data_IF_105769827924
#
_entry.id   IF_105769827924
#
_cell.length_a   1.000
_cell.length_b   1.000
_cell.length_c   1.000
_cell.angle_alpha   90.00
_cell.angle_beta   90.00
_cell.angle_gamma   90.00
#
_symmetry.space_group_name_H-M   'P 1'
#
loop_
_entity.id
_entity.type
_entity.pdbx_description
1 polymer ?
#
# COMPACT_ATOMS: atom_id res chain seq x y z
N UNK A 1 16.31 -7.24 2.26
CA UNK A 1 15.93 -5.81 2.26
C UNK A 1 16.28 -5.19 0.96
N UNK A 2 17.15 -4.68 0.62
CA UNK A 2 17.12 -4.04 -0.83
C UNK A 2 16.15 -5.02 -1.70
N UNK A 3 16.11 -5.59 -2.25
CA UNK A 3 14.95 -6.76 -3.06
C UNK A 3 13.65 -5.25 -2.94
N UNK A 4 13.40 -6.03 -1.64
CA UNK A 4 11.91 -5.39 -1.01
C UNK A 4 11.95 -3.57 -1.20
N UNK A 5 12.73 -3.30 -1.02
CA UNK A 5 12.64 -1.27 -1.60
C UNK A 5 12.59 -1.54 -2.71
N UNK A 6 13.63 -1.96 -3.62
CA UNK A 6 13.29 -1.67 -4.98
C UNK A 6 12.06 -2.35 -5.54
N UNK A 7 11.30 -3.47 -5.42
CA UNK A 7 9.48 -3.80 -5.42
C UNK A 7 8.93 -2.94 -5.29
N UNK A 8 9.00 -2.25 -3.85
CA UNK A 8 7.83 -1.34 -3.18
C UNK A 8 8.40 0.23 -4.39
N UNK A 9 9.50 0.19 -4.37
CA UNK A 9 9.47 1.64 -5.22
C UNK A 9 9.52 1.32 -6.87
N UNK A 10 9.44 -0.11 -7.36
CA UNK A 10 8.78 -0.40 -8.90
C UNK A 10 7.28 -0.23 -8.96
N UNK A 11 6.88 -0.41 -7.50
CA UNK A 11 5.55 -0.86 -7.68
C UNK A 11 4.68 0.91 -7.39
N UNK A 12 5.33 1.46 -6.80
CA UNK A 12 4.73 2.54 -6.45
C UNK A 12 4.71 3.50 -7.65
N UNK A 13 5.88 3.11 -8.38
CA UNK A 13 6.31 3.98 -9.50
C UNK A 13 5.67 3.35 -10.71
N UNK A 14 5.01 2.28 -10.89
CA UNK A 14 4.60 2.00 -11.86
C UNK A 14 2.93 2.15 -11.83
N UNK A 15 2.53 2.73 -10.53
CA UNK A 15 0.71 2.68 -10.66
C UNK A 15 0.55 4.45 -11.36
N UNK A 16 -0.49 4.13 -12.57
CA UNK A 16 -0.54 5.38 -13.61
C UNK A 16 -1.67 6.10 -12.74
N UNK A 17 -1.48 7.48 -13.14
CA UNK A 17 -2.52 8.64 -12.43
C UNK A 17 -2.11 9.34 -10.70
N UNK A 18 -0.95 9.05 -9.88
CA UNK A 18 -0.74 9.67 -9.21
C UNK A 18 0.30 10.71 -9.15
N UNK A 19 -0.02 12.34 -8.35
CA UNK A 19 0.84 13.04 -8.39
C UNK A 19 1.68 12.69 -7.87
N UNK A 20 3.19 12.84 -8.74
CA UNK A 20 4.47 12.98 -7.99
C UNK A 20 4.21 13.29 -6.56
N UNK A 21 4.22 14.48 -5.78
CA UNK A 21 3.91 14.67 -4.47
C UNK A 21 2.92 13.29 -3.66
N UNK A 22 2.25 13.14 -3.51
CA UNK A 22 1.27 11.81 -4.11
C UNK A 22 2.26 10.30 -4.14
N UNK A 23 2.55 9.94 -5.05
CA UNK A 23 3.82 9.04 -4.94
C UNK A 23 4.87 8.78 -3.75
N UNK A 24 5.48 10.40 -3.71
CA UNK A 24 6.49 10.43 -2.76
C UNK A 24 5.88 10.11 -1.00
N UNK A 25 4.90 10.87 -0.76
CA UNK A 25 4.13 10.67 0.38
C UNK A 25 4.34 8.79 0.62
N UNK A 26 3.37 8.18 -0.24
CA UNK A 26 2.96 6.96 -0.68
C UNK A 26 4.71 6.16 -0.25
N UNK A 27 5.18 6.16 -0.81
CA UNK A 27 6.95 5.59 -0.95
C UNK A 27 7.53 5.74 0.41
N UNK A 28 7.25 7.20 1.12
CA UNK A 28 7.85 7.62 2.75
C UNK A 28 7.26 6.74 3.32
N UNK A 29 6.10 6.44 3.84
CA UNK A 29 5.04 5.62 4.00
C UNK A 29 5.35 4.47 4.00
N UNK A 30 5.94 4.09 2.87
CA UNK A 30 5.25 2.28 2.85
C UNK A 30 7.07 2.08 3.11
N UNK A 31 7.99 2.89 2.87
CA UNK A 31 9.54 2.70 2.85
C UNK A 31 9.32 2.46 4.98
N UNK A 32 8.57 3.52 5.76
CA UNK A 32 8.35 3.46 6.92
C UNK A 32 8.17 2.05 7.82
N UNK A 33 6.48 1.61 6.41
CA UNK A 33 6.08 0.34 7.71
C UNK A 33 6.83 -0.49 6.81
N UNK A 34 7.62 -0.75 5.79
CA UNK A 34 8.76 -1.93 5.78
C UNK A 34 9.76 -2.11 6.98
N UNK A 35 10.55 -0.65 7.14
CA UNK A 35 11.03 -0.71 8.27
C UNK A 35 10.80 -1.50 9.66
N UNK A 36 9.57 -0.98 9.76
CA UNK A 36 8.97 -1.59 10.77
C UNK A 36 8.55 -3.46 10.96
N UNK A 37 8.01 -3.49 9.76
CA UNK A 37 8.03 -5.46 9.17
C UNK A 37 9.81 -5.80 9.42
N UNK A 38 10.11 -5.26 9.07
CA UNK A 38 12.14 -5.68 9.24
C UNK A 38 12.64 -5.91 10.88
N UNK A 39 11.77 -4.59 11.67
CA UNK A 39 12.54 -4.68 12.66
C UNK A 39 11.02 -5.98 13.54
N UNK A 40 10.30 -6.40 13.11
CA UNK A 40 9.13 -7.26 13.46
C UNK A 40 9.83 -8.26 13.79
N UNK A 41 9.72 -8.47 12.15
CA UNK A 41 10.74 -9.99 11.48
C UNK A 41 11.63 -10.68 12.22
N UNK A 42 12.51 -9.48 12.63
CA UNK A 42 13.92 -9.75 13.66
C UNK A 42 13.45 -10.17 15.12
N UNK A 43 12.57 -9.19 15.51
CA UNK A 43 12.10 -9.85 16.70
C UNK A 43 10.95 -11.06 16.91
N UNK A 44 10.58 -12.01 16.06
CA UNK A 44 9.89 -12.72 15.73
C UNK A 44 11.08 -13.68 15.68
N UNK A 45 12.00 -13.84 14.98
CA UNK A 45 13.17 -14.99 14.50
C UNK A 45 14.20 -15.27 15.85
N UNK A 46 14.19 -13.93 16.30
CA UNK A 46 14.91 -14.21 17.83
C UNK A 46 14.30 -14.96 18.77
N UNK A 47 12.58 -14.79 18.58
CA UNK A 47 12.16 -15.20 19.90
C UNK A 47 12.04 -16.61 19.43
N UNK A 48 11.92 -17.03 17.54
CA UNK A 48 11.43 -18.21 17.60
C UNK A 48 12.84 -19.23 17.54
N UNK A 49 13.76 -18.91 17.46
CA UNK A 49 15.16 -19.78 17.48
C UNK A 49 15.39 -19.67 19.29
N UNK A 50 14.74 -18.89 19.88
CA UNK A 50 14.93 -19.12 21.16
C UNK A 50 13.73 -20.24 21.66
N UNK A 51 12.98 -20.39 21.30
CA UNK A 51 11.74 -21.29 21.67
C UNK A 51 12.72 -22.85 20.92
N UNK A 52 13.11 -22.63 19.13
CA UNK A 52 13.52 -23.81 19.21
C UNK A 52 14.64 -24.50 19.81
N UNK A 53 15.41 -23.81 20.64
CA UNK A 53 17.12 -23.98 21.42
C UNK A 53 15.91 -24.79 22.60
N UNK A 54 14.69 -24.24 23.01
CA UNK A 54 14.33 -25.11 24.23
C UNK A 54 13.69 -26.17 23.74
N UNK A 55 13.11 -26.65 22.55
CA UNK A 55 11.92 -27.33 22.59
C UNK A 55 13.24 -28.41 21.31
N UNK A 56 13.70 -28.07 20.83
CA UNK A 56 14.12 -28.83 19.60
C UNK A 56 13.61 -29.34 18.57
N UNK A 57 12.67 -28.39 18.33
CA UNK A 57 11.63 -28.92 17.39
C UNK A 57 11.79 -28.48 16.17
N UNK A 58 12.15 -29.30 14.91
CA UNK A 58 12.28 -29.02 13.49
C UNK A 58 11.42 -28.24 12.63
N UNK A 59 10.02 -28.99 13.42
CA UNK A 59 8.79 -27.91 12.38
C UNK A 59 8.74 -26.54 12.64
N UNK A 60 9.15 -26.02 14.19
CA UNK A 60 9.11 -24.45 14.63
C UNK A 60 9.96 -23.58 13.78
N UNK A 61 11.24 -24.23 13.46
CA UNK A 61 12.30 -24.41 12.77
C UNK A 61 12.23 -23.82 11.37
N UNK A 62 11.39 -24.97 10.54
CA UNK A 62 10.86 -24.86 9.20
C UNK A 62 9.55 -23.94 8.92
N UNK A 63 8.92 -23.65 9.95
CA UNK A 63 7.69 -22.67 10.30
C UNK A 63 8.30 -21.44 10.08
N UNK A 64 9.40 -20.90 11.26
CA UNK A 64 9.86 -19.96 11.54
C UNK A 64 10.87 -19.02 10.29
N UNK A 65 11.51 -20.36 9.60
CA UNK A 65 12.26 -20.30 7.83
C UNK A 65 11.17 -19.60 6.66
N UNK A 66 10.01 -20.55 7.11
CA UNK A 66 9.05 -19.87 6.19
C UNK A 66 8.35 -19.17 5.86
N UNK A 67 7.50 -18.53 6.94
CA UNK A 67 7.27 -17.17 7.07
C UNK A 67 8.14 -16.07 7.67
N UNK A 68 9.40 -16.36 7.99
CA UNK A 68 10.44 -15.29 7.50
C UNK A 68 11.11 -14.74 5.60
N UNK A 69 11.41 -16.21 5.17
CA UNK A 69 11.51 -15.71 4.27
C UNK A 69 10.37 -15.20 2.67
N UNK A 70 9.14 -15.88 3.15
CA UNK A 70 7.93 -15.45 2.05
C UNK A 70 7.64 -14.25 3.16
N UNK A 71 7.90 -14.01 3.79
CA UNK A 71 6.57 -12.99 4.44
C UNK A 71 7.25 -11.51 4.53
N UNK A 72 8.67 -11.57 4.00
CA UNK A 72 9.36 -10.48 3.44
C UNK A 72 9.11 -10.25 2.28
N UNK A 73 8.60 -11.04 1.20
CA UNK A 73 8.49 -10.64 0.14
C UNK A 73 6.71 -10.26 0.18
N UNK A 74 6.06 -10.78 0.55
CA UNK A 74 4.73 -10.83 0.85
C UNK A 74 4.49 -9.38 1.03
N UNK A 75 5.33 -8.74 2.25
CA UNK A 75 5.19 -7.49 3.03
C UNK A 75 5.12 -6.44 2.06
N UNK A 76 6.19 -6.65 1.16
CA UNK A 76 6.17 -4.90 0.30
C UNK A 76 5.29 -5.31 -0.73
N UNK A 77 4.06 -6.45 -1.64
CA UNK A 77 2.87 -6.45 -1.92
C UNK A 77 1.70 -6.04 -1.41
N UNK A 78 2.25 -6.41 0.26
CA UNK A 78 1.04 -6.03 1.07
C UNK A 78 0.55 -4.08 1.14
N UNK A 79 1.94 -3.79 1.65
CA UNK A 79 1.80 -2.67 1.62
C UNK A 79 1.33 -1.51 0.34
N UNK A 80 1.73 -1.93 -0.96
CA UNK A 80 1.66 -1.16 -1.96
C UNK A 80 0.33 -1.54 -1.98
N UNK A 81 -0.64 -2.64 -2.08
CA UNK A 81 -1.66 -2.96 -2.03
C UNK A 81 -2.95 -2.04 -1.14
N UNK A 82 -2.23 -1.66 0.20
CA UNK A 82 -3.02 -1.56 1.40
C UNK A 82 -2.87 0.26 1.07
N UNK A 83 -1.89 0.91 0.84
CA UNK A 83 -1.75 2.56 -0.06
C UNK A 83 -2.40 2.76 -0.95
N UNK A 84 -2.17 1.62 -2.00
CA UNK A 84 -2.82 1.73 -3.48
C UNK A 84 -4.56 1.64 -3.58
N UNK A 85 -4.91 0.68 -2.10
CA UNK A 85 -6.59 0.28 -2.41
C UNK A 85 -7.53 1.81 -2.27
N UNK A 86 -7.08 2.36 -0.98
CA UNK A 86 -7.87 4.12 -0.98
C UNK A 86 -8.02 4.92 -2.24
N UNK A 87 -7.00 4.43 -2.78
CA UNK A 87 -6.94 5.42 -4.39
C UNK A 87 -7.91 4.92 -5.55
N UNK A 88 -7.68 3.64 -5.40
CA UNK A 88 -8.55 3.10 -6.21
C UNK A 88 -9.89 3.15 -6.32
N UNK A 89 -10.49 3.10 -4.70
CA UNK A 89 -11.69 2.96 -3.79
C UNK A 89 -12.05 4.23 -4.42
N UNK A 90 -11.74 5.47 -4.40
CA UNK A 90 -11.81 7.08 -4.59
C UNK A 90 -12.11 7.04 -5.93
N UNK A 91 -11.24 6.45 -7.03
CA UNK A 91 -11.71 6.39 -8.36
C UNK A 91 -13.30 5.89 -8.70
N UNK A 92 -13.52 5.02 -7.90
CA UNK A 92 -15.05 4.10 -8.30
C UNK A 92 -15.93 5.15 -8.21
N UNK A 93 -16.03 5.60 -6.72
CA UNK A 93 -17.01 6.61 -6.17
C UNK A 93 -17.31 7.99 -6.88
N UNK A 94 -16.12 8.24 -7.42
CA UNK A 94 -16.33 9.44 -8.25
C UNK A 94 -17.05 9.71 -9.63
N UNK A 95 -16.59 7.86 -9.78
CA UNK A 95 -17.21 7.42 -11.37
C UNK A 95 -19.02 7.11 -11.20
N UNK A 96 -19.14 6.67 -10.04
CA UNK A 96 -20.40 6.35 -9.77
C UNK A 96 -21.47 7.22 -9.97
N UNK A 97 -21.08 8.72 -9.98
CA UNK A 97 -22.13 9.94 -10.06
C UNK A 97 -21.36 10.91 -10.89
N UNK A 98 -21.76 10.60 -12.33
CA UNK A 98 -21.63 11.56 -13.09
C UNK A 98 -22.85 12.51 -13.33
N UNK A 99 -23.99 12.30 -12.73
CA UNK A 99 -25.37 13.15 -12.38
C UNK A 99 -24.97 14.33 -11.63
N UNK A 100 -23.71 14.63 -11.54
CA UNK A 100 -23.52 16.18 -10.34
C UNK A 100 -22.83 16.74 -10.96
N UNK A 101 -22.22 16.08 -12.95
CA UNK A 101 -21.60 17.48 -12.84
C UNK A 101 -22.32 18.28 -14.09
N UNK A 102 -23.75 17.32 -14.46
CA UNK A 102 -24.81 18.15 -15.71
C UNK A 102 -25.38 18.85 -15.33
N UNK A 103 -25.46 19.31 -13.90
CA UNK A 103 -25.97 20.35 -13.50
C UNK A 103 -25.81 21.93 -13.19
N UNK A 104 -24.61 21.92 -13.26
CA UNK A 104 -23.64 23.08 -13.15
C UNK A 104 -23.58 23.98 -14.47
N UNK A 105 -23.59 23.17 -15.72
CA UNK A 105 -23.69 24.37 -17.04
C UNK A 105 -25.18 25.21 -17.49
N UNK A 106 -26.36 24.20 -16.90
CA UNK A 106 -27.22 24.76 -17.20
C UNK A 106 -27.96 25.75 -16.92
N UNK A 107 -27.40 26.18 -15.33
CA UNK A 107 -27.48 26.92 -14.52
C UNK A 107 -26.55 28.40 -15.22
N UNK A 108 -25.70 28.11 -15.15
CA UNK A 108 -24.88 29.79 -15.87
C UNK A 108 -25.62 29.84 -17.04
N UNK A 109 -26.15 29.27 -18.04
CA UNK A 109 -26.87 29.49 -18.87
C UNK A 109 -27.69 30.05 -19.30
N UNK A 110 -28.85 30.03 -18.03
CA UNK A 110 -29.85 30.64 -17.97
C UNK A 110 -29.93 31.91 -17.09
N UNK A 111 -28.67 31.94 -16.15
CA UNK A 111 -28.52 33.32 -15.29
C UNK A 111 -27.64 34.30 -16.76
N UNK A 112 -27.66 33.83 -17.87
CA UNK A 112 -27.08 34.69 -19.41
C UNK A 112 -28.42 35.41 -19.90
N UNK A 113 -29.42 34.47 -19.82
CA UNK A 113 -30.32 35.15 -20.65
C UNK A 113 -31.53 35.94 -19.82
N UNK A 114 -31.25 36.03 -18.31
CA UNK A 114 -32.44 37.02 -17.42
C UNK A 114 -31.60 38.50 -17.18
N UNK A 115 -30.18 38.73 -17.80
CA UNK A 115 -29.67 40.13 -18.07
C UNK A 115 -29.58 40.78 -19.40
N UNK A 116 -30.51 40.03 -20.77
CA UNK A 116 -30.97 40.94 -21.93
C UNK A 116 -32.26 41.10 -21.89
#
# INVERSE_FOLDING_TARGET
>A
MVFNLLLLTALVLATPGLEIRRQLRCLGLGILLQMGFHVLDIVISFRANYAVALTGSSTVRFLAEFLGGMGEQLSAVAIWVLLTFRYWFRLKTTRANPSVELHKPSQAALGKKVHL
#
